data_IF_049650702119
#
_entry.id   IF_049650702119
#
_cell.length_a   1.000
_cell.length_b   1.000
_cell.length_c   1.000
_cell.angle_alpha   90.00
_cell.angle_beta   90.00
_cell.angle_gamma   90.00
#
_symmetry.space_group_name_H-M   'P 1'
#
loop_
_entity.id
_entity.type
_entity.pdbx_description
1 polymer ?
#
# COMPACT_ATOMS: atom_id res chain seq x y z
N UNK A 1 17.81 8.43 5.42
CA UNK A 1 18.03 8.45 4.50
C UNK A 1 16.74 8.45 3.74
N UNK A 2 15.99 9.35 2.77
CA UNK A 2 15.15 8.73 2.51
C UNK A 2 14.56 7.93 1.17
N UNK A 3 14.14 7.25 1.02
CA UNK A 3 14.18 6.06 -0.15
C UNK A 3 12.87 6.05 -0.69
N UNK A 4 12.88 5.66 -2.33
CA UNK A 4 12.29 6.03 -3.47
C UNK A 4 11.43 4.96 -4.28
N UNK A 5 10.56 4.19 -3.90
CA UNK A 5 10.29 2.93 -4.75
C UNK A 5 9.10 3.19 -6.03
N UNK A 6 9.40 2.75 -7.05
CA UNK A 6 8.37 3.27 -8.40
C UNK A 6 8.15 2.27 -9.08
N UNK A 7 6.58 2.35 -9.48
CA UNK A 7 6.18 1.40 -10.79
C UNK A 7 5.30 2.01 -11.85
N UNK A 8 5.84 1.18 -12.50
CA UNK A 8 4.58 1.72 -13.85
C UNK A 8 4.09 0.29 -14.86
N UNK A 9 2.44 0.62 -15.26
CA UNK A 9 1.87 -0.07 -16.16
C UNK A 9 0.96 0.26 -17.23
N UNK A 10 1.21 0.22 -18.09
CA UNK A 10 0.72 1.09 -19.13
C UNK A 10 -0.04 2.47 -18.73
N UNK A 11 -0.98 3.00 -18.40
CA UNK A 11 -1.55 4.11 -18.15
C UNK A 11 -1.05 4.74 -16.27
N UNK A 12 -0.86 3.35 -15.77
CA UNK A 12 -0.60 4.28 -13.62
C UNK A 12 0.39 3.76 -13.84
N UNK A 13 1.16 4.77 -13.02
CA UNK A 13 2.16 4.75 -12.33
C UNK A 13 1.97 5.03 -10.59
N UNK A 14 3.32 4.48 -9.93
CA UNK A 14 3.28 4.60 -8.30
C UNK A 14 4.49 5.24 -8.28
N UNK A 15 4.34 5.86 -6.88
CA UNK A 15 5.68 6.24 -6.19
C UNK A 15 5.31 6.50 -4.81
N UNK A 16 6.18 5.60 -4.35
CA UNK A 16 5.87 5.52 -2.33
C UNK A 16 7.37 5.63 -1.77
N UNK A 17 7.12 6.52 -1.13
CA UNK A 17 8.78 7.10 -0.75
C UNK A 17 8.15 6.59 0.90
N UNK A 18 9.66 6.43 1.58
CA UNK A 18 9.77 6.11 2.73
C UNK A 18 10.85 7.01 3.82
N UNK A 19 10.56 7.06 4.53
CA UNK A 19 11.07 7.70 5.55
C UNK A 19 11.40 6.64 6.74
N UNK A 20 12.73 7.23 7.72
CA UNK A 20 13.46 6.68 8.99
C UNK A 20 12.30 6.63 9.69
N UNK A 21 11.61 5.16 10.76
CA UNK A 21 10.99 5.43 11.90
C UNK A 21 11.06 6.08 12.90
N UNK A 22 9.92 7.18 13.47
CA UNK A 22 10.44 8.02 14.37
C UNK A 22 8.99 7.58 15.64
N UNK A 23 9.82 6.78 16.59
CA UNK A 23 8.38 6.90 17.54
C UNK A 23 7.72 8.33 18.26
N UNK A 24 8.22 9.23 18.29
CA UNK A 24 7.11 10.45 18.45
C UNK A 24 5.97 10.05 18.07
N UNK A 25 5.54 9.72 16.53
CA UNK A 25 4.98 9.88 15.25
C UNK A 25 4.22 8.87 15.04
N UNK A 26 5.02 8.08 14.98
CA UNK A 26 4.91 6.18 14.67
C UNK A 26 4.25 5.16 15.87
N UNK A 27 4.41 5.36 16.94
CA UNK A 27 3.87 4.67 18.40
C UNK A 27 2.75 4.76 18.18
N UNK A 28 2.27 3.08 18.19
CA UNK A 28 0.94 2.78 18.17
C UNK A 28 0.27 2.09 16.46
N UNK A 29 0.54 2.65 15.70
CA UNK A 29 0.43 2.16 14.25
C UNK A 29 1.26 0.72 13.94
N UNK A 30 0.01 0.59 13.49
CA UNK A 30 0.37 -1.46 12.70
C UNK A 30 1.54 -1.28 11.57
N UNK A 31 2.70 -1.88 11.41
CA UNK A 31 4.17 -1.70 10.45
C UNK A 31 3.91 -2.63 9.83
N UNK A 32 2.56 -3.96 9.62
CA UNK A 32 3.23 -5.22 9.33
C UNK A 32 3.35 -6.11 9.57
N UNK A 33 4.24 -5.86 10.67
CA UNK A 33 5.11 -7.04 11.68
C UNK A 33 4.48 -6.66 13.26
N UNK A 34 5.16 -7.76 14.19
CA UNK A 34 4.44 -7.90 15.71
C UNK A 34 5.68 -7.57 16.43
N UNK A 35 7.20 -8.21 15.77
CA UNK A 35 8.23 -8.31 16.53
C UNK A 35 8.91 -7.15 17.08
N UNK A 36 8.98 -6.46 15.79
CA UNK A 36 10.51 -5.60 15.78
C UNK A 36 9.67 -3.85 15.27
N UNK A 37 10.85 -2.72 15.76
CA UNK A 37 10.13 -1.22 15.60
C UNK A 37 10.65 -1.71 14.11
N UNK A 38 10.13 -1.33 13.34
CA UNK A 38 10.49 -1.17 11.88
C UNK A 38 11.65 -0.20 11.37
N UNK A 39 12.76 -0.05 10.33
CA UNK A 39 13.65 0.67 9.90
C UNK A 39 12.86 2.46 9.84
N UNK A 40 12.08 2.19 8.78
CA UNK A 40 11.30 2.96 7.17
C UNK A 40 9.92 2.41 7.61
N UNK A 41 9.19 3.53 7.66
CA UNK A 41 7.64 3.74 7.36
C UNK A 41 7.28 4.14 6.02
N UNK A 42 6.39 3.86 5.50
CA UNK A 42 5.60 4.71 4.19
C UNK A 42 5.12 6.30 5.07
N UNK A 43 5.84 7.20 4.24
CA UNK A 43 5.84 8.43 4.43
C UNK A 43 4.55 9.35 3.15
N UNK A 44 5.02 8.62 2.36
CA UNK A 44 3.96 9.28 0.91
C UNK A 44 3.59 7.98 -0.14
N UNK A 45 2.71 8.19 -0.56
CA UNK A 45 2.13 7.11 -2.02
C UNK A 45 1.53 7.61 -2.77
N UNK A 46 2.12 8.05 -3.58
CA UNK A 46 0.89 8.58 -4.90
C UNK A 46 0.97 7.58 -6.02
N UNK A 47 -0.44 7.67 -6.23
CA UNK A 47 -0.73 6.73 -7.61
C UNK A 47 -1.18 7.71 -8.34
N UNK A 48 -0.92 7.84 -9.71
CA UNK A 48 -1.62 8.51 -10.87
C UNK A 48 -1.57 7.38 -11.85
N UNK A 49 -3.09 7.50 -12.29
CA UNK A 49 -3.63 7.36 -13.72
C UNK A 49 -3.95 8.03 -14.98
N UNK A 50 -3.52 7.84 -16.25
CA UNK A 50 -3.64 8.91 -17.13
C UNK A 50 -3.47 10.14 -16.96
N UNK A 51 -1.78 10.07 -16.06
CA UNK A 51 -1.49 11.88 -15.27
C UNK A 51 -2.01 12.08 -14.25
N UNK A 52 -3.03 12.24 -13.68
CA UNK A 52 -3.72 12.58 -13.02
C UNK A 52 -3.52 11.78 -11.69
N UNK A 53 -3.52 12.20 -10.34
CA UNK A 53 -3.45 11.85 -8.87
C UNK A 53 -4.75 11.49 -8.58
N UNK A 54 -4.79 9.89 -8.50
CA UNK A 54 -5.57 9.11 -7.89
C UNK A 54 -6.13 9.36 -6.21
N UNK A 55 -7.00 10.00 -6.24
CA UNK A 55 -7.05 10.17 -4.65
C UNK A 55 -7.03 8.59 -3.69
N UNK A 56 -5.96 8.32 -2.56
CA UNK A 56 -5.69 7.60 -1.54
C UNK A 56 -6.05 8.17 -0.29
N UNK A 57 -6.76 7.56 0.72
CA UNK A 57 -6.93 7.83 2.33
C UNK A 57 -5.78 7.64 2.78
N UNK A 58 -4.69 8.20 3.94
CA UNK A 58 -3.71 7.97 4.36
C UNK A 58 -3.49 6.13 4.96
N UNK A 59 -4.59 6.00 5.08
CA UNK A 59 -5.23 4.55 5.75
C UNK A 59 -5.05 3.63 4.65
N UNK A 60 -4.76 3.38 3.29
CA UNK A 60 -4.12 2.73 2.41
C UNK A 60 -3.19 2.19 2.32
N UNK A 61 -2.20 2.91 2.61
CA UNK A 61 -0.31 2.71 2.77
C UNK A 61 -0.35 3.22 4.09
N UNK A 62 -0.36 4.37 5.21
CA UNK A 62 0.48 4.81 5.99
C UNK A 62 0.47 3.37 7.14
N UNK A 63 0.03 3.08 7.29
CA UNK A 63 0.22 1.19 8.29
C UNK A 63 1.38 -0.15 7.45
N UNK A 64 1.98 0.66 6.44
CA UNK A 64 3.24 -0.16 5.81
C UNK A 64 3.92 0.17 6.05
N UNK A 65 5.10 -0.88 6.47
CA UNK A 65 6.57 -0.37 6.76
C UNK A 65 7.31 -1.24 5.84
N UNK A 66 8.86 -0.74 5.86
CA UNK A 66 10.01 -2.10 5.56
C UNK A 66 10.05 -2.31 4.03
N UNK A 67 9.17 -1.22 3.00
CA UNK A 67 8.26 -1.87 1.99
C UNK A 67 9.89 -1.80 0.73
N UNK A 68 10.07 -3.56 0.30
CA UNK A 68 10.92 -4.03 -0.05
C UNK A 68 10.52 -3.94 -1.61
N UNK A 69 9.68 -4.08 -2.39
CA UNK A 69 9.26 -3.80 -3.62
C UNK A 69 7.36 -3.41 -3.86
N UNK A 70 7.55 -2.67 -4.85
CA UNK A 70 6.12 -2.42 -5.00
C UNK A 70 6.11 -2.55 -6.94
N UNK A 71 4.97 -2.87 -7.42
CA UNK A 71 4.83 -3.83 -8.85
C UNK A 71 3.41 -3.67 -9.20
N UNK A 72 2.89 -3.30 -10.70
CA UNK A 72 1.68 -3.34 -11.22
C UNK A 72 1.52 -4.66 -11.66
N UNK A 73 0.16 -5.26 -11.98
CA UNK A 73 0.07 -6.09 -12.29
C UNK A 73 -1.40 -6.00 -13.24
N UNK A 74 -2.04 -6.86 -14.04
CA UNK A 74 -3.63 -7.06 -13.91
C UNK A 74 -4.23 -8.13 -13.48
N UNK A 75 -5.28 -8.34 -12.53
CA UNK A 75 -5.93 -9.69 -12.01
C UNK A 75 -6.66 -10.01 -13.23
N UNK A 76 -7.12 -11.58 -12.63
CA UNK A 76 -8.09 -12.08 -13.89
C UNK A 76 -9.21 -11.73 -14.03
N UNK A 77 -9.41 -10.35 -13.20
CA UNK A 77 -10.51 -9.71 -13.67
C UNK A 77 -10.54 -8.42 -14.28
N UNK A 78 -9.33 -8.21 -15.23
CA UNK A 78 -8.76 -7.25 -15.91
C UNK A 78 -8.40 -5.97 -14.98
N UNK A 79 -8.84 -5.54 -13.68
CA UNK A 79 -8.67 -5.10 -12.68
C UNK A 79 -6.97 -4.48 -12.11
N UNK A 80 -6.56 -3.23 -12.29
CA UNK A 80 -5.30 -3.03 -12.15
C UNK A 80 -4.75 -3.20 -10.54
N UNK A 81 -3.67 -4.26 -10.16
CA UNK A 81 -3.29 -3.88 -8.58
C UNK A 81 -1.94 -3.37 -8.57
N UNK A 82 -2.08 -2.85 -7.84
CA UNK A 82 -0.51 -2.60 -7.35
C UNK A 82 -0.03 -3.50 -5.98
N UNK A 83 0.84 -4.23 -6.32
CA UNK A 83 1.06 -5.40 -5.11
C UNK A 83 2.09 -4.48 -4.67
N UNK A 84 2.43 -4.04 -3.09
CA UNK A 84 3.15 -3.87 -2.00
C UNK A 84 4.05 -5.10 -1.47
N UNK A 85 5.21 -5.42 -1.47
CA UNK A 85 5.42 -6.45 -0.93
C UNK A 85 6.85 -6.11 0.20
N UNK A 86 6.40 -6.04 1.50
CA UNK A 86 7.27 -5.02 2.75
C UNK A 86 7.38 -6.54 4.07
N UNK A 87 8.03 -5.50 4.70
CA UNK A 87 8.22 -5.85 6.25
C UNK A 87 10.08 -6.63 6.72
N UNK A 88 10.04 -7.26 6.96
CA UNK A 88 11.32 -8.18 7.46
C UNK A 88 11.57 -9.54 7.31
N UNK A 89 12.69 -10.32 7.84
CA UNK A 89 12.85 -11.70 7.65
C UNK A 89 11.97 -12.48 8.92
N UNK A 90 11.61 -12.15 9.64
CA UNK A 90 10.41 -12.10 10.99
C UNK A 90 9.44 -12.30 10.23
N UNK A 91 8.59 -10.71 9.58
CA UNK A 91 7.70 -10.94 10.03
C UNK A 91 7.13 -10.06 8.07
N UNK A 92 6.58 -10.93 7.32
CA UNK A 92 6.58 -10.13 6.12
C UNK A 92 4.92 -10.25 5.66
N UNK A 93 4.55 -9.07 4.98
CA UNK A 93 3.25 -9.19 4.55
C UNK A 93 3.13 -8.83 2.60
N UNK A 94 1.86 -8.91 2.02
CA UNK A 94 1.39 -8.49 0.78
C UNK A 94 0.16 -7.27 1.03
N UNK A 95 0.34 -6.05 0.74
CA UNK A 95 -0.42 -5.59 0.21
C UNK A 95 -0.78 -5.29 -1.16
N UNK A 96 -1.91 -5.24 -1.33
CA UNK A 96 -3.01 -5.31 -2.75
C UNK A 96 -3.83 -3.79 -2.79
N UNK A 97 -3.37 -3.07 -3.52
CA UNK A 97 -4.08 -1.97 -3.83
C UNK A 97 -5.23 -2.19 -5.27
N UNK A 98 -6.38 -2.15 -5.18
CA UNK A 98 -7.09 -2.96 -6.43
C UNK A 98 -7.61 -1.58 -6.83
N UNK A 99 -7.55 -1.30 -8.43
CA UNK A 99 -7.92 -0.29 -9.10
C UNK A 99 -8.77 -0.50 -10.19
N UNK A 100 -9.80 0.14 -10.32
CA UNK A 100 -10.81 0.00 -11.39
C UNK A 100 -11.28 1.42 -12.03
N UNK A 101 -11.35 1.82 -13.46
CA UNK A 101 -10.84 3.23 -14.01
C UNK A 101 -10.62 4.12 -12.95
N UNK A 102 -9.46 3.76 -12.81
CA UNK A 102 -8.69 5.05 -12.22
C UNK A 102 -9.00 5.65 -10.57
N UNK A 103 -9.99 4.48 -10.26
CA UNK A 103 -10.27 4.84 -8.87
C UNK A 103 -9.83 3.81 -7.66
N UNK A 104 -9.56 3.58 -6.66
CA UNK A 104 -9.21 2.85 -5.42
C UNK A 104 -10.19 1.70 -4.97
N UNK A 105 -10.40 0.81 -5.15
CA UNK A 105 -11.78 -0.06 -4.93
C UNK A 105 -11.53 -0.75 -3.56
N UNK A 106 -10.39 -1.62 -3.56
CA UNK A 106 -10.54 -2.62 -2.61
C UNK A 106 -8.63 -2.47 -2.34
N UNK A 107 -8.79 -2.72 -0.78
CA UNK A 107 -7.02 -2.66 0.09
C UNK A 107 -7.26 -3.94 0.53
N UNK A 108 -6.44 -4.72 -0.03
CA UNK A 108 -6.19 -6.46 0.76
C UNK A 108 -4.81 -6.02 1.81
N UNK A 109 -4.68 -6.74 3.02
CA UNK A 109 -3.00 -7.16 3.36
C UNK A 109 -2.80 -8.37 4.00
N UNK A 110 -2.07 -9.21 3.21
CA UNK A 110 -1.90 -10.20 3.97
C UNK A 110 -0.65 -10.00 4.58
N UNK A 111 -0.47 -10.89 5.84
CA UNK A 111 0.85 -11.02 6.78
C UNK A 111 0.76 -12.40 7.66
N UNK A 112 2.10 -12.51 7.42
CA UNK A 112 2.51 -13.84 8.05
C UNK A 112 2.10 -14.07 9.40
N UNK A 113 1.76 -13.28 10.20
CA UNK A 113 0.86 -13.19 11.55
C UNK A 113 -0.25 -14.04 11.32
N UNK A 114 -1.05 -13.79 10.46
CA UNK A 114 -2.29 -14.82 10.15
C UNK A 114 -1.96 -15.84 9.55
N UNK A 115 -2.85 -16.78 9.74
CA UNK A 115 -3.11 -18.22 8.76
C UNK A 115 -3.50 -17.90 7.19
N UNK A 116 -2.42 -18.33 6.47
CA UNK A 116 -2.97 -18.48 5.20
C UNK A 116 -3.97 -18.45 4.49
N UNK A 117 -5.02 -18.59 5.11
CA UNK A 117 -6.63 -18.24 4.94
C UNK A 117 -7.69 -16.76 4.93
N UNK A 118 -6.40 -16.05 6.15
CA UNK A 118 -7.30 -15.33 6.35
C UNK A 118 -6.02 -13.47 6.23
N UNK A 119 -6.99 -12.81 5.93
CA UNK A 119 -6.02 -11.22 5.38
C UNK A 119 -7.64 -10.03 5.79
N UNK A 120 -6.90 -9.03 6.20
CA UNK A 120 -7.45 -7.67 5.98
C UNK A 120 -7.56 -7.18 5.10
N UNK A 121 -9.36 -6.76 4.31
CA UNK A 121 -9.82 -6.27 3.32
C UNK A 121 -10.57 -4.91 3.63
N UNK A 122 -10.62 -3.37 2.91
CA UNK A 122 -11.18 -2.76 3.16
C UNK A 122 -11.63 -2.55 1.63
N UNK A 123 -13.21 -1.92 1.40
CA UNK A 123 -13.94 -1.96 0.18
C UNK A 123 -13.93 -0.07 0.32
N UNK A 124 -13.26 0.07 -0.73
CA UNK A 124 -13.97 1.49 -0.94
C UNK A 124 -14.96 1.54 -2.00
N UNK A 125 -16.22 3.14 -2.12
CA UNK A 125 -17.08 3.14 -2.43
C UNK A 125 -17.13 4.27 -2.58
N UNK A 126 -17.09 5.07 -3.58
CA UNK A 126 -16.88 6.61 -4.34
C UNK A 126 -18.35 6.31 -4.37
N UNK A 127 -18.68 7.63 -3.58
CA UNK A 127 -20.25 7.88 -3.47
C UNK A 127 -20.05 9.43 -4.32
N UNK A 128 -20.80 9.74 -5.78
CA UNK A 128 -20.44 11.43 -5.83
C UNK A 128 -21.01 12.01 -4.95
N UNK A 129 -20.67 13.19 -4.73
CA UNK A 129 -21.29 14.49 -3.80
C UNK A 129 -21.63 15.34 -4.57
N UNK A 130 -22.78 15.27 -4.39
CA UNK A 130 -23.42 16.25 -5.07
C UNK A 130 -23.43 17.84 -4.57
N UNK A 131 -22.76 18.82 -5.16
CA UNK A 131 -22.38 20.11 -4.75
C UNK A 131 -24.06 20.92 -4.69
#
# INVERSE_FOLDING_TARGET
MQRTLQAKLGDYMAKVLLRPYDLRLDKGLWHGGSESTPKEVVHHCEIRYRGKVVPLMRGAYSDLAEVNEIRFYKNQRGEMVLKIDGGDAADSYRAYLVFAKGMLVRRRVEHSGFPNNFYEETRYVNIPVRD
#
